data_IF_499096271872
#
_entry.id   IF_499096271872
#
_cell.length_a   1.000
_cell.length_b   1.000
_cell.length_c   1.000
_cell.angle_alpha   90.00
_cell.angle_beta   90.00
_cell.angle_gamma   90.00
#
_symmetry.space_group_name_H-M   'P 1'
#
loop_
_entity.id
_entity.type
_entity.pdbx_description
1 polymer ?
#
# COMPACT_ATOMS: atom_id res chain seq x y z
N UNK A 1 -1.61 2.41 -14.81
CA UNK A 1 -1.86 3.30 -13.43
C UNK A 1 -2.56 2.03 -12.51
N UNK A 2 -3.62 1.54 -13.21
CA UNK A 2 -4.37 0.38 -12.62
C UNK A 2 -4.20 -0.87 -12.18
N UNK A 3 -3.12 -1.41 -12.97
CA UNK A 3 -2.78 -2.70 -12.09
C UNK A 3 -1.84 -2.22 -11.29
N UNK A 4 -0.71 -1.31 -11.63
CA UNK A 4 0.20 -1.01 -10.62
C UNK A 4 -0.52 -1.39 -8.87
N UNK A 5 -1.74 -0.26 -8.87
CA UNK A 5 -2.30 -0.19 -7.53
C UNK A 5 -3.05 -1.23 -7.14
N UNK A 6 -3.21 -2.06 -8.40
CA UNK A 6 -4.22 -3.37 -7.55
C UNK A 6 -3.22 -4.23 -7.19
N UNK A 7 -2.11 -4.43 -7.74
CA UNK A 7 -1.02 -5.52 -6.93
C UNK A 7 -0.33 -4.99 -6.23
N UNK A 8 -0.33 -3.30 -5.77
CA UNK A 8 0.16 -3.08 -4.33
C UNK A 8 -0.85 -3.41 -3.04
N UNK A 9 -1.94 -3.43 -3.60
CA UNK A 9 -3.28 -3.51 -2.61
C UNK A 9 -3.67 -5.30 -2.32
N UNK A 10 -2.89 -6.07 -3.51
CA UNK A 10 -3.19 -7.30 -3.50
C UNK A 10 -1.97 -7.29 -2.41
N UNK A 11 -0.78 -7.19 -2.83
CA UNK A 11 0.38 -7.24 -1.25
C UNK A 11 0.38 -6.60 0.36
N UNK A 12 -0.39 -5.74 -0.16
CA UNK A 12 -0.86 -4.86 1.37
C UNK A 12 -2.43 -5.80 2.04
N UNK A 13 -3.03 -6.46 1.48
CA UNK A 13 -4.26 -7.17 1.98
C UNK A 13 -3.41 -8.87 2.70
N UNK A 14 -2.58 -9.26 2.34
CA UNK A 14 -1.73 -10.04 3.05
C UNK A 14 -1.09 -9.92 4.36
N UNK A 15 -0.44 -8.80 4.42
CA UNK A 15 -0.25 -7.99 5.57
C UNK A 15 -1.50 -8.22 6.58
N UNK A 16 -2.40 -7.51 6.07
CA UNK A 16 -3.67 -7.01 7.31
C UNK A 16 -4.62 -8.32 7.35
N UNK A 17 -4.59 -9.32 6.28
CA UNK A 17 -5.31 -10.13 6.91
C UNK A 17 -4.69 -11.62 7.33
N UNK A 18 -3.12 -11.59 7.18
CA UNK A 18 -2.77 -12.56 7.81
C UNK A 18 -2.14 -12.45 9.35
N UNK A 19 -2.00 -10.60 9.89
CA UNK A 19 -1.08 -10.24 10.61
C UNK A 19 -0.85 -11.12 11.83
N UNK A 20 -2.28 -11.49 12.22
CA UNK A 20 -2.66 -12.08 13.52
C UNK A 20 -1.45 -13.47 13.04
N UNK A 21 -1.64 -14.79 12.27
CA UNK A 21 -1.26 -15.77 11.99
C UNK A 21 0.34 -15.50 11.69
N UNK A 22 0.94 -14.39 11.53
CA UNK A 22 2.64 -14.08 11.71
C UNK A 22 2.69 -13.56 13.14
N UNK A 23 1.90 -13.44 14.15
CA UNK A 23 1.96 -13.20 15.15
C UNK A 23 2.04 -14.46 16.29
N UNK A 24 0.91 -15.21 15.40
CA UNK A 24 1.15 -16.58 16.28
C UNK A 24 2.33 -17.81 15.94
N UNK A 25 2.86 -16.87 14.71
CA UNK A 25 4.46 -17.95 14.38
C UNK A 25 5.23 -17.70 14.87
N UNK A 26 5.50 -16.13 15.58
CA UNK A 26 5.94 -15.59 16.28
C UNK A 26 6.23 -15.92 18.20
N UNK A 27 5.03 -16.68 18.34
CA UNK A 27 5.06 -16.77 19.69
C UNK A 27 4.68 -15.29 20.60
N UNK A 28 3.61 -14.23 20.02
CA UNK A 28 3.19 -12.87 20.18
C UNK A 28 2.09 -13.35 20.60
N UNK A 29 1.43 -12.56 21.07
CA UNK A 29 -0.18 -12.41 21.84
C UNK A 29 -0.91 -11.78 21.51
N UNK A 30 -2.57 -11.56 21.63
CA UNK A 30 -3.28 -10.08 20.99
C UNK A 30 -3.30 -9.06 21.40
N UNK A 31 -2.07 -9.04 22.62
CA UNK A 31 -1.53 -7.44 22.67
C UNK A 31 -0.34 -7.13 21.83
N UNK A 32 0.61 -8.11 21.59
CA UNK A 32 1.42 -7.29 20.43
C UNK A 32 0.75 -7.00 19.00
N UNK A 33 -0.72 -8.05 18.98
CA UNK A 33 -1.73 -8.28 17.40
C UNK A 33 -2.13 -6.13 18.07
N UNK A 34 -2.88 -6.16 18.92
CA UNK A 34 -3.22 -4.86 19.00
C UNK A 34 -2.22 -3.83 19.25
N UNK A 35 -1.28 -4.24 19.67
CA UNK A 35 -0.37 -2.45 20.23
C UNK A 35 0.36 -2.37 18.06
N UNK A 36 0.74 -3.26 17.29
CA UNK A 36 0.27 -3.55 16.13
C UNK A 36 -0.51 -2.38 14.88
N UNK A 37 -2.03 -3.00 15.60
CA UNK A 37 -2.44 -1.90 15.04
C UNK A 37 -2.97 -0.13 15.76
N UNK A 38 -2.57 -0.38 17.14
CA UNK A 38 -2.11 0.74 17.45
C UNK A 38 -1.65 1.75 16.84
N UNK A 39 -0.31 0.89 16.77
CA UNK A 39 1.33 1.58 15.94
C UNK A 39 0.59 2.18 14.74
N UNK A 40 -0.06 1.30 13.94
CA UNK A 40 -0.31 1.76 12.55
C UNK A 40 -1.35 2.82 12.59
N UNK A 41 -2.50 2.82 12.96
CA UNK A 41 -3.48 3.77 13.16
C UNK A 41 -2.76 5.17 13.23
N UNK A 42 -1.77 5.24 14.46
CA UNK A 42 -1.53 6.30 15.19
C UNK A 42 -0.62 7.11 14.24
N UNK A 43 0.43 6.07 13.42
CA UNK A 43 1.22 6.65 12.38
C UNK A 43 0.73 7.01 11.04
N UNK A 44 -0.62 6.75 10.55
CA UNK A 44 -1.49 7.59 9.31
C UNK A 44 -1.79 9.04 10.08
N UNK A 45 -2.05 9.20 11.42
CA UNK A 45 -1.82 10.74 11.50
C UNK A 45 -1.17 11.80 10.84
N UNK A 46 0.15 11.62 11.17
CA UNK A 46 1.30 12.26 10.49
C UNK A 46 1.49 12.58 9.50
N UNK A 47 0.91 10.96 8.74
CA UNK A 47 0.99 11.57 7.08
C UNK A 47 0.35 12.69 6.42
N UNK A 48 -1.06 12.93 7.33
CA UNK A 48 -2.04 13.59 6.09
C UNK A 48 -0.93 15.32 6.76
N UNK A 49 -0.28 15.54 7.74
CA UNK A 49 0.17 16.95 8.05
C UNK A 49 1.50 16.77 6.40
N UNK A 50 2.07 15.55 6.62
CA UNK A 50 3.71 15.76 5.59
C UNK A 50 3.06 15.75 4.02
N UNK A 51 1.31 15.42 4.41
CA UNK A 51 1.12 15.56 2.51
C UNK A 51 1.15 17.02 2.32
N UNK A 52 0.03 18.15 3.42
CA UNK A 52 -0.07 19.48 2.98
C UNK A 52 1.17 20.24 3.12
N UNK A 53 2.20 19.33 3.43
CA UNK A 53 3.58 20.03 3.19
C UNK A 53 4.11 19.93 1.91
N UNK A 54 3.88 18.77 1.66
CA UNK A 54 4.96 17.85 0.80
C UNK A 54 4.25 17.93 -0.68
N UNK A 55 2.71 18.18 -0.61
CA UNK A 55 2.19 18.07 -1.62
C UNK A 55 2.73 18.60 -3.14
N UNK A 56 2.53 19.48 -2.79
CA UNK A 56 3.31 20.88 -3.73
C UNK A 56 4.23 20.42 -4.35
N UNK A 57 5.66 19.94 -3.65
CA UNK A 57 6.95 19.51 -4.06
C UNK A 57 7.61 18.37 -4.86
N UNK A 58 6.39 17.29 -4.84
CA UNK A 58 6.88 16.00 -4.79
C UNK A 58 5.86 15.46 -5.76
N UNK A 59 5.92 15.04 -6.94
CA UNK A 59 5.26 15.00 -7.92
C UNK A 59 3.84 13.41 -7.51
N UNK A 60 2.83 13.39 -7.90
CA UNK A 60 2.05 12.35 -7.92
C UNK A 60 2.83 10.88 -8.05
N UNK A 61 3.40 10.66 -9.22
CA UNK A 61 4.47 9.49 -8.97
C UNK A 61 5.44 9.39 -8.12
N UNK A 62 6.11 9.73 -7.34
CA UNK A 62 7.28 9.87 -6.80
C UNK A 62 6.55 9.45 -5.38
N UNK A 63 5.34 10.44 -4.75
CA UNK A 63 4.80 9.73 -4.15
C UNK A 63 4.00 8.38 -4.08
N UNK A 64 3.98 7.87 -4.79
CA UNK A 64 3.07 6.08 -5.22
C UNK A 64 4.36 5.37 -5.10
N UNK A 65 5.23 5.52 -5.75
CA UNK A 65 6.65 4.98 -4.99
C UNK A 65 7.08 4.48 -4.46
N UNK A 66 7.30 6.22 -3.47
CA UNK A 66 7.52 6.21 -2.14
C UNK A 66 6.82 4.40 -1.04
N UNK A 67 5.18 5.15 -1.33
CA UNK A 67 4.52 4.09 -1.03
C UNK A 67 4.51 3.02 -0.74
N UNK A 68 4.67 2.48 -2.49
CA UNK A 68 4.84 1.34 -2.84
C UNK A 68 6.27 0.75 -1.93
N UNK A 69 7.11 1.32 -2.15
CA UNK A 69 8.48 1.13 -1.22
C UNK A 69 8.25 0.48 0.54
N UNK A 70 7.78 1.64 0.70
CA UNK A 70 7.53 1.71 2.14
C UNK A 70 6.54 0.40 2.69
N UNK A 71 5.56 -0.12 1.86
CA UNK A 71 4.77 -1.18 1.69
C UNK A 71 5.59 -2.74 1.36
N UNK A 72 6.17 -2.49 0.81
CA UNK A 72 7.54 -3.80 0.54
C UNK A 72 8.32 -4.08 1.74
N UNK A 73 8.76 -2.26 2.46
CA UNK A 73 9.49 -3.05 3.50
C UNK A 73 8.64 -3.67 4.61
N UNK A 74 7.37 -2.95 4.90
CA UNK A 74 6.47 -3.36 5.81
C UNK A 74 6.37 -5.25 5.51
N UNK A 75 6.33 -5.43 4.10
CA UNK A 75 6.06 -7.00 4.02
C UNK A 75 7.04 -7.90 3.69
N UNK A 76 8.42 -7.35 3.84
CA UNK A 76 9.36 -7.82 4.38
C UNK A 76 9.89 -7.89 5.40
N UNK A 77 9.42 -6.73 6.62
CA UNK A 77 9.80 -7.71 8.01
C UNK A 77 8.49 -8.57 8.50
N UNK A 78 7.15 -8.45 8.08
CA UNK A 78 6.76 -9.47 8.25
C UNK A 78 6.31 -10.87 7.75
N UNK A 79 7.76 -11.56 6.50
CA UNK A 79 7.94 -12.16 6.06
C UNK A 79 9.51 -12.60 6.72
N UNK A 80 10.33 -12.09 6.80
CA UNK A 80 11.62 -12.35 7.38
C UNK A 80 12.09 -12.12 8.67
N UNK A 81 11.30 -11.56 9.48
CA UNK A 81 11.91 -11.62 10.53
C UNK A 81 11.02 -12.13 12.12
N UNK A 82 12.37 -12.63 12.60
CA UNK A 82 11.72 -13.49 14.07
C UNK A 82 11.72 -12.77 15.32
N UNK A 83 11.93 -11.82 15.33
CA UNK A 83 11.26 -10.79 16.29
C UNK A 83 9.94 -10.18 16.31
N UNK A 84 8.71 -10.30 17.18
CA UNK A 84 7.33 -9.76 17.12
C UNK A 84 7.87 -8.13 17.55
N UNK A 85 8.61 -7.58 18.07
CA UNK A 85 8.69 -6.26 18.14
C UNK A 85 9.59 -5.53 16.78
N UNK A 86 9.48 -5.93 16.01
CA UNK A 86 10.39 -5.55 14.93
C UNK A 86 8.93 -5.51 14.36
N UNK A 87 8.42 -6.48 14.12
CA UNK A 87 6.96 -6.34 13.48
C UNK A 87 5.76 -5.30 13.88
N UNK A 88 6.05 -5.29 14.59
CA UNK A 88 4.89 -4.16 15.58
C UNK A 88 5.66 -2.72 15.24
N UNK A 89 7.22 -2.72 15.65
CA UNK A 89 7.62 -1.16 15.40
C UNK A 89 7.44 -0.86 13.46
N UNK A 90 7.33 -2.12 12.71
CA UNK A 90 7.41 -1.87 11.48
C UNK A 90 6.13 -1.69 10.62
N UNK A 91 4.74 -1.18 11.70
CA UNK A 91 3.55 -1.06 11.19
C UNK A 91 3.82 0.52 11.40
N UNK A 92 4.52 1.25 11.90
CA UNK A 92 5.16 2.81 11.49
C UNK A 92 5.12 3.04 10.25
N UNK A 93 6.02 2.01 9.17
CA UNK A 93 5.94 2.36 7.46
C UNK A 93 4.50 2.50 7.15
N UNK A 94 3.63 2.18 7.76
CA UNK A 94 2.27 2.55 7.49
C UNK A 94 1.94 4.32 7.07
N UNK A 95 2.44 4.88 7.47
CA UNK A 95 2.47 6.74 7.59
C UNK A 95 2.95 7.33 6.28
N UNK A 96 4.46 6.06 5.40
CA UNK A 96 4.55 6.76 4.23
C UNK A 96 4.10 5.55 3.08
N UNK A 97 3.05 4.71 3.53
CA UNK A 97 2.99 3.38 2.83
C UNK A 97 1.20 4.38 2.47
N UNK A 98 -0.05 3.87 3.11
CA UNK A 98 -1.16 3.61 2.82
C UNK A 98 -1.45 4.74 3.42
N UNK A 99 -0.86 5.69 4.40
CA UNK A 99 -1.69 7.09 5.09
C UNK A 99 -1.30 8.10 3.86
N UNK A 100 0.17 8.36 3.17
CA UNK A 100 0.45 8.71 2.18
C UNK A 100 -0.39 8.53 1.00
N UNK A 101 -0.36 7.28 0.67
CA UNK A 101 -1.35 6.71 -0.43
C UNK A 101 -3.17 7.31 -0.48
N UNK A 102 -3.36 7.42 0.47
CA UNK A 102 -5.14 7.32 0.81
C UNK A 102 -4.69 9.03 0.88
N UNK A 103 -4.24 9.69 1.73
CA UNK A 103 -4.76 11.66 1.77
C UNK A 103 -4.10 11.80 0.02
N UNK A 104 -3.11 11.02 -0.62
CA UNK A 104 -2.51 11.45 -1.66
C UNK A 104 -3.75 11.53 -2.71
N UNK A 105 -4.55 10.30 -2.77
CA UNK A 105 -5.85 10.10 -3.42
C UNK A 105 -7.36 11.15 -3.08
N UNK A 106 -6.80 11.28 -2.10
CA UNK A 106 -8.37 12.71 -1.61
C UNK A 106 -7.36 13.89 -2.09
N UNK A 107 -6.70 14.21 -2.35
CA UNK A 107 -6.05 15.76 -2.89
C UNK A 107 -5.88 15.57 -4.37
N UNK A 108 -6.19 14.25 -4.81
CA UNK A 108 -5.96 14.17 -6.64
C UNK A 108 -7.03 14.04 -7.28
N UNK A 109 -8.14 13.54 -6.13
CA UNK A 109 -9.60 13.64 -6.54
C UNK A 109 -9.98 14.99 -6.77
N UNK A 110 -9.97 15.90 -5.41
CA UNK A 110 -10.38 17.12 -5.23
C UNK A 110 -10.17 17.89 -6.42
N UNK A 111 -8.95 17.67 -6.74
CA UNK A 111 -7.97 18.78 -7.96
C UNK A 111 -8.31 18.76 -8.91
N UNK A 112 -9.33 17.46 -9.57
CA UNK A 112 -9.84 16.72 -10.85
C UNK A 112 -10.94 17.17 -11.23
N UNK A 113 -11.98 17.07 -9.94
CA UNK A 113 -13.44 16.27 -9.83
C UNK A 113 -14.22 17.95 -9.44
N UNK A 114 -15.34 18.48 -9.33
CA UNK A 114 -16.33 19.19 -8.82
C UNK A 114 -16.53 18.79 -7.80
N UNK A 115 -16.63 20.03 -6.76
CA UNK A 115 -16.94 19.87 -5.34
C UNK A 115 -18.46 18.55 -4.93
N UNK A 116 -19.13 18.57 -5.72
CA UNK A 116 -20.19 18.14 -5.83
C UNK A 116 -20.23 16.61 -6.11
N UNK A 117 -18.77 16.09 -7.04
CA UNK A 117 -18.27 14.73 -7.14
C UNK A 117 -17.33 14.33 -6.78
N UNK A 118 -16.47 14.93 -5.92
CA UNK A 118 -15.26 14.43 -5.01
C UNK A 118 -15.83 12.94 -3.91
N UNK A 119 -16.78 13.09 -3.18
CA UNK A 119 -17.77 11.54 -2.66
C UNK A 119 -17.54 10.65 -3.74
N UNK A 120 -18.23 11.57 -4.69
CA UNK A 120 -18.36 9.87 -5.94
C UNK A 120 -16.85 9.23 -6.27
N UNK A 121 -16.09 10.27 -6.51
CA UNK A 121 -14.24 9.71 -6.73
C UNK A 121 -14.48 9.04 -6.16
N UNK A 122 -14.24 9.63 -4.71
CA UNK A 122 -13.82 8.82 -3.63
C UNK A 122 -14.22 7.21 -3.33
N UNK A 123 -15.47 7.01 -3.55
CA UNK A 123 -16.33 5.82 -3.50
C UNK A 123 -16.05 5.20 -4.55
N UNK A 124 -15.45 5.72 -5.56
CA UNK A 124 -15.10 4.93 -6.52
C UNK A 124 -13.68 4.12 -6.56
N UNK A 125 -12.94 4.92 -6.46
CA UNK A 125 -11.59 4.42 -5.46
C UNK A 125 -11.41 3.78 -4.39
N UNK A 126 -12.26 3.33 -3.56
CA UNK A 126 -12.50 2.67 -2.37
C UNK A 126 -12.72 1.54 -2.81
N UNK A 127 -13.86 1.55 -3.82
CA UNK A 127 -14.68 0.42 -4.54
C UNK A 127 -13.64 -0.49 -5.01
N UNK A 128 -12.86 0.12 -5.86
CA UNK A 128 -11.74 -0.28 -6.37
C UNK A 128 -9.91 -0.96 -5.88
N UNK A 129 -10.14 -0.23 -5.00
CA UNK A 129 -9.03 -0.98 -4.11
C UNK A 129 -9.03 -1.14 -2.83
N UNK A 130 -9.90 -1.23 -2.02
CA UNK A 130 -10.22 -1.77 -1.24
C UNK A 130 -11.29 -3.04 -1.68
N UNK A 131 -12.24 -2.53 -2.29
CA UNK A 131 -13.62 -3.52 -2.12
C UNK A 131 -12.72 -4.79 -3.30
N UNK A 132 -12.42 -4.25 -4.35
CA UNK A 132 -11.80 -4.87 -4.97
C UNK A 132 -10.28 -5.68 -4.77
N UNK A 133 -10.01 -4.90 -4.48
CA UNK A 133 -8.10 -5.11 -4.42
C UNK A 133 -8.05 -5.76 -3.22
N UNK A 134 -8.43 -5.51 -1.85
CA UNK A 134 -8.27 -6.24 -0.50
C UNK A 134 -9.07 -7.66 -0.69
N UNK A 135 -10.46 -6.94 -1.16
CA UNK A 135 -11.29 -8.53 -1.23
C UNK A 135 -10.79 -10.26 -2.33
N UNK A 136 -10.32 -9.32 -3.41
CA UNK A 136 -9.65 -10.24 -4.15
C UNK A 136 -8.33 -10.78 -4.09
N UNK A 137 -7.32 -9.97 -3.19
CA UNK A 137 -5.99 -10.21 -2.46
C UNK A 137 -6.43 -11.17 -1.58
N UNK A 138 -7.58 -10.92 0.03
CA UNK A 138 -7.88 -11.59 0.86
C UNK A 138 -8.09 -13.13 0.25
N UNK A 139 -9.15 -13.31 -0.42
CA UNK A 139 -9.18 -15.08 -1.56
C UNK A 139 -8.09 -15.61 -1.86
N UNK A 140 -7.17 -14.81 -2.29
CA UNK A 140 -6.04 -15.76 -3.10
C UNK A 140 -5.21 -15.79 -2.02
N UNK A 141 -4.74 -14.95 -0.68
CA UNK A 141 -4.33 -15.14 0.26
C UNK A 141 -4.78 -16.44 1.13
N UNK A 142 -5.93 -16.70 1.10
CA UNK A 142 -6.14 -17.90 1.80
C UNK A 142 -6.12 -18.73 1.07
N UNK A 143 -6.42 -19.19 -0.39
CA UNK A 143 -6.12 -20.07 -0.97
C UNK A 143 -4.79 -20.14 -0.88
N UNK A 144 -3.49 -19.36 -0.93
CA UNK A 144 -1.93 -19.68 -0.96
C UNK A 144 -1.96 -19.92 0.29
N UNK A 145 -2.28 -19.49 1.51
CA UNK A 145 -2.50 -20.45 2.99
C UNK A 145 -2.53 -21.49 3.10
N UNK A 146 -3.82 -21.81 2.81
CA UNK A 146 -4.50 -23.31 2.74
C UNK A 146 -3.68 -24.30 2.18
N UNK A 147 -2.74 -23.98 0.68
CA UNK A 147 -2.84 -24.52 0.14
C UNK A 147 -1.28 -25.14 0.63
N UNK A 148 0.09 -23.95 0.73
CA UNK A 148 1.34 -23.74 0.95
C UNK A 148 1.72 -23.30 2.13
N UNK A 149 1.13 -23.23 3.16
CA UNK A 149 1.16 -22.45 4.21
C UNK A 149 1.64 -21.01 4.63
N UNK A 150 1.61 -20.52 5.68
CA UNK A 150 1.70 -18.93 5.92
C UNK A 150 3.38 -18.50 5.24
N UNK A 151 4.28 -19.22 5.34
CA UNK A 151 5.61 -18.89 5.08
C UNK A 151 5.64 -18.83 3.39
N UNK A 152 5.38 -19.24 2.68
CA UNK A 152 4.74 -18.90 0.73
C UNK A 152 4.36 -17.89 1.01
N UNK A 153 2.98 -17.38 1.34
CA UNK A 153 1.63 -16.71 1.69
C UNK A 153 2.91 -15.25 1.68
N UNK A 154 3.70 -15.20 2.92
CA UNK A 154 4.46 -14.13 3.20
C UNK A 154 5.74 -13.68 2.32
N UNK A 155 6.37 -14.75 1.57
CA UNK A 155 7.56 -14.55 0.41
C UNK A 155 6.52 -14.45 -0.62
N UNK A 156 5.73 -14.64 -1.14
CA UNK A 156 4.62 -14.20 -2.17
C UNK A 156 4.16 -12.78 -2.13
N UNK A 157 3.91 -12.84 -0.88
CA UNK A 157 3.19 -10.84 -0.95
C UNK A 157 4.83 -9.77 -1.08
N UNK A 158 5.87 -10.60 -0.27
CA UNK A 158 7.12 -9.54 -0.94
C UNK A 158 7.08 -9.84 -2.70
N UNK A 159 7.00 -10.77 -3.37
CA UNK A 159 7.61 -10.91 -4.15
C UNK A 159 6.03 -9.91 -5.23
N UNK A 160 4.98 -10.04 -5.09
CA UNK A 160 3.91 -9.46 -5.61
C UNK A 160 4.21 -7.57 -5.02
N UNK A 161 4.45 -7.47 -4.01
CA UNK A 161 4.74 -5.89 -3.54
C UNK A 161 5.92 -5.47 -4.69
N UNK A 162 7.24 -5.96 -4.64
CA UNK A 162 8.35 -6.22 -5.98
C UNK A 162 8.17 -5.68 -6.78
N UNK A 163 7.31 -6.52 -7.65
CA UNK A 163 6.18 -6.21 -9.09
C UNK A 163 5.55 -5.37 -9.16
N UNK A 164 4.85 -4.79 -8.18
CA UNK A 164 4.30 -3.47 -8.04
C UNK A 164 5.17 -2.27 -8.45
N UNK A 165 6.20 -2.25 -7.76
CA UNK A 165 7.46 -1.32 -7.85
C UNK A 165 7.47 -1.07 -9.17
N UNK A 166 8.30 -2.48 -9.71
CA UNK A 166 8.47 -2.28 -11.13
C UNK A 166 7.86 -1.94 -11.87
N UNK A 167 6.39 -2.43 -11.62
CA UNK A 167 5.18 -1.75 -12.91
C UNK A 167 5.03 -0.44 -12.48
N UNK A 168 5.21 0.32 -11.56
CA UNK A 168 4.75 1.73 -11.47
C UNK A 168 6.40 2.54 -11.96
N UNK A 169 7.13 1.62 -11.75
CA UNK A 169 8.48 3.08 -12.18
C UNK A 169 8.34 2.29 -14.20
N UNK A 170 8.26 1.22 -14.85
CA UNK A 170 7.90 1.37 -16.08
C UNK A 170 6.25 2.56 -16.63
N UNK A 171 6.03 2.69 -15.79
CA UNK A 171 4.57 3.41 -16.46
C UNK A 171 5.00 4.50 -15.67
N UNK A 172 5.82 4.80 -15.06
CA UNK A 172 6.46 5.98 -15.41
C UNK A 172 7.48 6.73 -16.28
N UNK A 173 8.07 5.61 -16.47
CA UNK A 173 9.21 6.03 -18.26
C UNK A 173 8.00 6.25 -19.14
N UNK A 174 7.21 5.46 -19.29
CA UNK A 174 6.20 5.27 -20.22
C UNK A 174 5.32 7.21 -19.88
N UNK A 175 5.15 7.56 -19.15
CA UNK A 175 4.38 8.43 -18.98
C UNK A 175 5.42 9.73 -19.45
N UNK A 176 6.28 9.66 -19.00
CA UNK A 176 7.50 11.01 -19.37
C UNK A 176 7.46 11.16 -21.11
N UNK A 177 7.89 9.74 -21.36
CA UNK A 177 7.86 9.38 -22.99
C UNK A 177 7.17 10.14 -24.31
N UNK A 178 5.64 9.67 -23.22
CA UNK A 178 4.26 10.23 -24.05
C UNK A 178 4.45 11.72 -23.79
N UNK A 179 4.76 12.28 -22.79
CA UNK A 179 4.21 14.04 -22.29
C UNK A 179 5.75 14.45 -22.99
N UNK A 180 6.16 14.05 -23.54
CA UNK A 180 7.50 14.46 -24.37
C UNK A 180 7.38 14.67 -25.75
N UNK A 181 7.03 13.89 -26.02
CA UNK A 181 6.60 13.13 -27.29
C UNK A 181 5.49 14.83 -27.91
N UNK A 182 4.57 14.64 -27.18
CA UNK A 182 3.09 16.18 -26.96
C UNK A 182 3.97 17.16 -27.68
N UNK A 183 4.48 17.25 -26.75
CA UNK A 183 5.51 19.21 -26.58
C UNK A 183 5.87 18.97 -27.49
N UNK A 184 6.95 18.00 -28.71
CA UNK A 184 7.59 17.82 -29.37
C UNK A 184 6.99 17.94 -30.72
N UNK A 185 5.78 17.76 -31.16
CA UNK A 185 5.13 18.18 -31.89
C UNK A 185 3.55 18.71 -31.75
N UNK A 186 3.75 19.80 -30.86
CA UNK A 186 2.77 21.33 -30.85
C UNK A 186 4.03 22.24 -31.22
#
# INVERSE_FOLDING_TARGET
>A
FRLGSAGMFMGYSVGRTFMLNVFERLEGNNFHYGLAEFVMAVSEVPSAFLLINFSQRISLVKRWLCCAVFMTFKNMFAAFSDNVWVIVISQGCEMLGFGLFYSGSVYLIEEMLSPADVVKGMSLINAFTVGAGEGIGALLCGWINSRYGLTVLMDSSVVISAVSIVCIVIMCRASKEIHGKIIKNS
#
